data_IF_543204169789
#
_entry.id   IF_543204169789
#
_cell.length_a   1.000
_cell.length_b   1.000
_cell.length_c   1.000
_cell.angle_alpha   90.00
_cell.angle_beta   90.00
_cell.angle_gamma   90.00
#
_symmetry.space_group_name_H-M   'P 1'
#
loop_
_entity.id
_entity.type
_entity.pdbx_description
1 polymer ?
#
# COMPACT_ATOMS: atom_id res chain seq x y z
N UNK A 1 18.38 7.83 14.68
CA UNK A 1 19.27 8.14 13.40
C UNK A 1 20.25 9.22 13.64
N UNK A 2 21.28 9.32 13.99
CA UNK A 2 22.23 9.82 13.92
C UNK A 2 22.77 10.36 12.40
N UNK A 3 23.91 11.71 12.94
CA UNK A 3 23.73 12.05 11.06
C UNK A 3 24.68 11.72 10.66
N UNK A 4 25.36 10.38 11.37
CA UNK A 4 26.43 9.53 10.19
C UNK A 4 24.50 8.68 9.41
N UNK A 5 23.99 8.08 9.82
CA UNK A 5 22.88 6.98 9.69
C UNK A 5 22.20 8.04 8.67
N UNK A 6 22.24 8.95 8.43
CA UNK A 6 21.28 10.38 7.90
C UNK A 6 21.85 10.27 6.33
N UNK A 7 23.34 10.60 6.22
CA UNK A 7 24.29 10.70 5.61
C UNK A 7 24.71 9.69 4.41
N UNK A 8 24.49 8.39 5.13
CA UNK A 8 24.58 7.19 4.75
C UNK A 8 23.52 6.64 3.84
N UNK A 9 22.46 7.11 4.42
CA UNK A 9 21.08 6.71 3.62
C UNK A 9 20.56 7.54 2.98
N UNK A 10 21.44 9.10 2.56
CA UNK A 10 20.94 9.96 1.75
C UNK A 10 21.84 9.87 0.58
N UNK A 11 23.20 9.43 0.74
CA UNK A 11 24.47 8.86 0.19
C UNK A 11 24.05 7.16 -0.97
N UNK A 12 23.79 6.60 -0.04
CA UNK A 12 22.63 5.42 -0.77
C UNK A 12 21.32 5.53 -1.64
N UNK A 13 21.13 6.93 -1.30
CA UNK A 13 19.44 7.47 -1.93
C UNK A 13 20.18 8.30 -3.95
N UNK A 14 21.17 8.88 -3.68
CA UNK A 14 21.77 9.59 -4.99
C UNK A 14 22.02 8.34 -5.52
N UNK A 15 23.06 7.21 -5.58
CA UNK A 15 23.52 6.54 -5.66
C UNK A 15 22.54 5.61 -6.49
N UNK A 16 21.58 5.36 -6.02
CA UNK A 16 20.63 4.35 -6.55
C UNK A 16 19.48 5.31 -7.79
N UNK A 17 19.37 6.56 -7.17
CA UNK A 17 19.29 7.96 -8.20
C UNK A 17 20.02 7.67 -9.78
N UNK A 18 21.32 7.82 -9.15
CA UNK A 18 22.18 7.92 -10.74
C UNK A 18 21.97 6.37 -11.13
N UNK A 19 22.21 5.37 -10.55
CA UNK A 19 22.31 3.85 -11.25
C UNK A 19 21.05 3.41 -12.03
N UNK A 20 19.66 4.81 -11.86
CA UNK A 20 18.57 4.52 -12.63
C UNK A 20 18.73 5.13 -13.57
N UNK A 21 19.43 5.90 -14.02
CA UNK A 21 19.83 6.20 -15.16
C UNK A 21 20.61 5.40 -16.28
N UNK A 22 21.26 4.23 -15.61
CA UNK A 22 22.22 3.41 -16.44
C UNK A 22 20.94 1.98 -16.49
N UNK A 23 19.74 2.02 -16.16
CA UNK A 23 19.43 0.69 -15.67
C UNK A 23 17.71 1.25 -16.32
N UNK A 24 17.10 0.08 -17.17
CA UNK A 24 16.29 0.23 -17.58
C UNK A 24 15.10 -0.33 -16.51
N UNK A 25 13.66 0.06 -16.38
CA UNK A 25 12.92 -0.72 -15.34
C UNK A 25 12.51 -2.25 -15.29
N UNK A 26 12.95 -2.55 -17.06
CA UNK A 26 12.47 -3.36 -17.77
C UNK A 26 13.75 -4.60 -17.07
N UNK A 27 14.83 -4.82 -17.05
CA UNK A 27 16.35 -4.95 -16.30
C UNK A 27 15.97 -4.95 -14.56
N UNK A 28 15.36 -4.11 -14.45
CA UNK A 28 15.37 -3.89 -12.95
C UNK A 28 14.53 -4.53 -12.04
N UNK A 29 12.97 -4.90 -13.01
CA UNK A 29 11.74 -5.77 -12.32
C UNK A 29 12.01 -7.33 -12.76
N UNK A 30 12.58 -7.59 -14.08
CA UNK A 30 12.84 -9.13 -14.86
C UNK A 30 13.61 -9.44 -13.75
N UNK A 31 15.06 -9.06 -13.19
CA UNK A 31 16.17 -9.67 -12.63
C UNK A 31 15.67 -10.15 -10.88
N UNK A 32 15.14 -8.97 -10.69
CA UNK A 32 14.36 -9.52 -9.25
C UNK A 32 13.68 -10.01 -9.21
N UNK A 33 12.30 -10.41 -10.01
CA UNK A 33 11.47 -11.36 -10.08
C UNK A 33 11.57 -12.80 -10.47
N UNK A 34 13.02 -12.90 -11.30
CA UNK A 34 13.83 -14.11 -11.50
C UNK A 34 14.42 -14.46 -10.32
N UNK A 35 14.98 -13.76 -9.26
CA UNK A 35 15.88 -13.56 -8.07
C UNK A 35 14.55 -14.44 -7.11
N UNK A 36 13.27 -14.08 -7.37
CA UNK A 36 12.35 -14.19 -5.98
C UNK A 36 11.32 -15.77 -6.52
N UNK A 37 11.46 -15.76 -7.61
CA UNK A 37 10.64 -16.63 -8.05
C UNK A 37 11.36 -18.02 -8.66
N UNK A 38 12.43 -17.87 -9.07
CA UNK A 38 13.52 -19.00 -9.34
C UNK A 38 13.16 -19.25 -10.92
N UNK A 39 12.64 -18.58 -11.48
CA UNK A 39 12.08 -19.22 -12.98
C UNK A 39 12.33 -17.45 -14.07
N UNK A 40 12.21 -18.02 -15.03
CA UNK A 40 12.84 -17.08 -15.79
C UNK A 40 10.95 -16.02 -16.46
N UNK A 41 11.31 -15.25 -15.65
CA UNK A 41 9.42 -14.50 -16.13
C UNK A 41 9.48 -13.96 -17.46
N UNK A 42 7.93 -14.34 -18.28
CA UNK A 42 7.67 -13.62 -19.30
C UNK A 42 6.72 -12.20 -19.30
N UNK A 43 7.71 -11.78 -19.14
CA UNK A 43 6.99 -10.26 -19.07
C UNK A 43 5.98 -9.75 -20.53
N UNK A 44 6.17 -10.16 -21.68
CA UNK A 44 5.50 -9.91 -22.73
C UNK A 44 4.45 -10.57 -23.02
N UNK A 45 4.29 -11.83 -22.76
CA UNK A 45 3.09 -12.60 -22.79
C UNK A 45 2.84 -13.34 -20.91
N UNK A 46 2.34 -12.30 -19.97
CA UNK A 46 2.62 -12.46 -18.64
C UNK A 46 1.19 -13.40 -18.21
N UNK A 47 1.86 -14.65 -17.59
CA UNK A 47 0.58 -15.80 -17.47
C UNK A 47 0.19 -15.46 -15.66
N UNK A 48 1.30 -15.37 -14.80
CA UNK A 48 0.72 -15.69 -13.20
C UNK A 48 0.77 -14.27 -13.25
N UNK A 49 0.37 -14.00 -11.52
CA UNK A 49 0.07 -12.24 -11.06
C UNK A 49 1.22 -11.51 -11.01
N UNK A 50 1.99 -12.33 -10.57
CA UNK A 50 3.54 -12.04 -10.01
C UNK A 50 4.52 -11.36 -11.46
N UNK A 51 4.17 -12.04 -12.61
CA UNK A 51 4.61 -11.30 -14.33
C UNK A 51 3.75 -10.40 -14.77
N UNK A 52 2.06 -10.56 -14.24
CA UNK A 52 1.19 -9.30 -14.71
C UNK A 52 1.82 -8.10 -13.87
N UNK A 53 1.94 -7.68 -12.94
CA UNK A 53 2.58 -6.60 -11.67
C UNK A 53 3.47 -6.08 -12.24
N UNK A 54 4.04 -6.74 -12.82
CA UNK A 54 6.28 -6.85 -13.21
C UNK A 54 5.81 -5.93 -14.78
N UNK A 55 4.67 -6.71 -15.35
CA UNK A 55 4.35 -6.02 -16.99
C UNK A 55 3.56 -4.68 -16.41
N UNK A 56 2.63 -4.72 -15.84
CA UNK A 56 2.38 -3.41 -15.53
C UNK A 56 3.64 -2.34 -15.13
N UNK A 57 4.43 -2.94 -14.35
CA UNK A 57 5.57 -1.54 -13.56
C UNK A 57 6.25 -1.25 -15.03
N UNK A 58 6.29 -1.88 -15.79
CA UNK A 58 7.29 -1.67 -16.63
C UNK A 58 6.48 -0.81 -17.88
N UNK A 59 5.35 -1.34 -18.27
CA UNK A 59 4.58 -0.76 -20.04
C UNK A 59 3.53 0.14 -19.07
N UNK A 60 2.79 0.00 -18.30
CA UNK A 60 1.62 1.13 -17.83
C UNK A 60 1.77 2.10 -17.14
N UNK A 61 2.72 3.28 -17.36
CA UNK A 61 2.69 4.68 -16.97
C UNK A 61 1.52 5.04 -16.56
N UNK A 62 0.44 4.92 -16.54
CA UNK A 62 -0.94 5.69 -16.35
C UNK A 62 -0.66 6.41 -15.31
N UNK A 63 -1.43 8.14 -15.32
CA UNK A 63 -1.35 9.40 -14.08
C UNK A 63 -2.24 8.79 -13.47
N UNK A 64 -3.91 7.78 -13.50
CA UNK A 64 -3.76 8.23 -12.13
C UNK A 64 -3.71 7.05 -11.49
N UNK A 65 -2.66 5.97 -11.49
CA UNK A 65 -2.01 5.13 -10.80
C UNK A 65 -0.71 6.14 -10.06
N UNK A 66 -0.71 7.76 -10.24
CA UNK A 66 0.13 8.49 -9.59
C UNK A 66 -1.02 9.46 -8.53
N UNK A 67 -2.14 9.30 -8.97
CA UNK A 67 -3.24 9.88 -8.13
C UNK A 67 -3.62 9.13 -7.01
N UNK A 68 -3.75 7.68 -7.41
CA UNK A 68 -3.49 6.63 -6.57
C UNK A 68 -2.67 6.36 -5.24
N UNK A 69 -2.00 6.52 -6.00
CA UNK A 69 -0.76 6.15 -4.72
C UNK A 69 -0.23 7.40 -3.74
N UNK A 70 -0.85 8.60 -4.00
CA UNK A 70 -0.48 9.82 -2.78
C UNK A 70 -1.17 10.05 -2.43
N UNK A 71 -0.71 9.72 -1.16
CA UNK A 71 -2.21 9.62 0.48
C UNK A 71 -2.83 10.68 0.31
N UNK A 72 -2.22 11.78 -0.26
CA UNK A 72 -3.03 13.27 -0.34
C UNK A 72 -4.28 12.91 -1.34
N UNK A 73 -3.64 13.05 -2.39
CA UNK A 73 -4.67 13.17 -3.81
C UNK A 73 -5.61 11.98 -3.46
N UNK A 74 -5.28 10.79 -3.36
CA UNK A 74 -6.45 9.45 -3.26
C UNK A 74 -7.68 9.96 -2.22
N UNK A 75 -7.49 10.88 -1.25
CA UNK A 75 -8.65 11.11 -0.34
C UNK A 75 -9.70 11.52 -1.54
N UNK A 76 -9.85 12.31 -1.99
CA UNK A 76 -10.49 12.66 -2.87
C UNK A 76 -11.22 12.03 -3.70
N UNK A 77 -10.39 11.23 -4.31
CA UNK A 77 -10.87 10.00 -4.51
C UNK A 77 -11.80 8.93 -4.10
N UNK A 78 -11.58 8.21 -3.23
CA UNK A 78 -12.22 7.75 -1.92
C UNK A 78 -13.49 8.22 -1.53
N UNK A 79 -13.40 9.49 -1.39
CA UNK A 79 -14.87 10.76 -1.36
C UNK A 79 -15.94 10.26 -1.99
N UNK A 80 -15.31 10.18 -3.19
CA UNK A 80 -15.94 10.52 -4.40
C UNK A 80 -16.69 9.41 -5.12
N UNK A 81 -16.16 8.37 -4.58
CA UNK A 81 -16.34 7.11 -5.03
C UNK A 81 -17.08 5.88 -3.62
N UNK A 82 -17.06 6.23 -2.57
CA UNK A 82 -17.68 5.15 -1.44
C UNK A 82 -18.13 6.31 -0.24
N UNK A 83 -19.54 6.03 0.28
CA UNK A 83 -20.00 6.53 1.25
C UNK A 83 -19.32 5.53 2.77
N UNK A 84 -18.96 4.50 2.50
CA UNK A 84 -18.74 2.94 3.05
C UNK A 84 -17.80 2.90 3.76
N UNK A 85 -16.04 3.11 3.50
CA UNK A 85 -15.39 3.72 3.95
C UNK A 85 -15.19 5.41 3.84
N UNK A 86 -14.14 5.87 4.74
CA UNK A 86 -14.13 7.21 5.38
C UNK A 86 -12.25 7.00 5.11
N UNK A 87 -11.76 8.25 5.17
CA UNK A 87 -10.40 8.67 4.91
C UNK A 87 -10.01 9.01 6.60
N UNK A 88 -8.81 8.47 7.21
CA UNK A 88 -8.34 8.87 8.49
C UNK A 88 -8.63 10.46 8.38
N UNK A 89 -9.27 11.08 9.53
CA UNK A 89 -8.79 12.72 9.27
C UNK A 89 -7.44 13.35 9.25
N UNK A 90 -7.25 14.48 8.78
CA UNK A 90 -5.99 15.00 8.82
C UNK A 90 -6.42 15.96 9.59
N UNK A 91 -4.92 16.07 10.68
CA UNK A 91 -4.76 16.94 11.91
C UNK A 91 -3.85 18.19 11.02
N UNK A 92 -3.19 18.08 9.98
CA UNK A 92 -2.05 19.02 9.42
C UNK A 92 -1.50 18.31 8.19
N UNK A 93 -1.01 19.58 7.21
CA UNK A 93 -0.53 18.64 6.31
C UNK A 93 0.53 19.56 6.30
N UNK A 94 1.90 19.69 5.51
CA UNK A 94 3.53 20.39 5.66
C UNK A 94 4.12 19.99 4.78
N UNK A 95 4.76 20.93 4.20
CA UNK A 95 5.91 20.58 3.32
C UNK A 95 6.94 20.76 4.07
N UNK A 96 7.54 21.13 5.29
CA UNK A 96 8.94 20.87 6.01
C UNK A 96 8.74 20.68 7.26
N UNK A 97 9.20 20.09 8.02
CA UNK A 97 8.76 19.71 8.99
C UNK A 97 9.19 20.46 10.23
N UNK A 98 9.87 21.77 9.95
CA UNK A 98 10.03 23.17 11.03
C UNK A 98 8.44 23.53 11.29
N UNK A 99 7.26 23.11 10.24
CA UNK A 99 6.32 23.76 9.96
C UNK A 99 5.27 22.99 11.54
N UNK A 100 5.30 21.91 11.75
CA UNK A 100 4.93 20.85 12.33
C UNK A 100 4.74 21.65 13.95
N UNK A 101 4.05 22.04 14.47
CA UNK A 101 4.27 22.06 16.18
C UNK A 101 3.46 21.18 16.87
N UNK A 102 4.55 20.60 17.44
CA UNK A 102 4.23 18.99 18.00
C UNK A 102 3.56 19.21 19.43
N UNK A 103 3.55 20.48 19.90
CA UNK A 103 2.69 21.13 21.20
C UNK A 103 1.27 20.98 20.91
N UNK A 104 0.81 21.39 19.77
CA UNK A 104 -0.38 21.32 19.14
C UNK A 104 -1.25 19.54 18.98
N UNK A 105 -0.33 18.77 18.67
CA UNK A 105 -0.53 17.44 18.25
C UNK A 105 -1.19 17.03 19.66
N UNK A 106 -2.34 16.18 19.14
CA UNK A 106 -3.17 14.71 20.39
C UNK A 106 -2.11 14.12 21.14
N UNK A 107 -2.37 13.39 21.95
CA UNK A 107 -1.48 12.35 22.50
C UNK A 107 -1.13 10.93 21.92
N UNK A 108 -2.10 10.80 20.74
CA UNK A 108 -1.60 9.62 19.48
C UNK A 108 -1.83 9.91 18.29
N UNK A 109 -0.37 10.06 17.48
CA UNK A 109 -0.79 10.92 16.27
C UNK A 109 0.08 9.41 15.12
N UNK A 110 -0.19 10.00 13.87
CA UNK A 110 1.06 9.32 12.61
C UNK A 110 1.29 10.06 12.21
N UNK A 111 2.67 10.03 11.84
CA UNK A 111 3.03 11.52 10.54
C UNK A 111 3.89 10.42 9.69
N UNK A 112 3.37 10.71 7.95
CA UNK A 112 4.12 9.92 7.11
C UNK A 112 4.29 10.88 5.90
N UNK A 113 4.83 10.65 4.75
CA UNK A 113 5.25 11.02 3.43
C UNK A 113 4.25 10.81 2.84
N UNK A 114 3.69 11.73 1.86
CA UNK A 114 2.48 11.10 1.26
C UNK A 114 2.51 10.43 -0.27
N UNK A 115 4.22 10.51 -0.38
CA UNK A 115 4.69 10.27 -1.38
C UNK A 115 5.73 8.70 -1.65
N UNK A 116 5.66 8.22 -0.09
CA UNK A 116 6.61 6.94 -0.20
C UNK A 116 5.50 6.01 0.48
N UNK A 117 5.88 4.68 1.19
CA UNK A 117 5.71 3.79 1.90
C UNK A 117 6.66 3.11 3.04
N UNK A 118 7.42 3.99 3.22
CA UNK A 118 8.51 4.20 4.30
C UNK A 118 8.76 4.83 5.65
N UNK A 119 8.16 6.27 5.40
CA UNK A 119 8.27 7.03 6.21
C UNK A 119 7.78 7.26 7.56
N UNK A 120 6.55 6.40 8.09
CA UNK A 120 5.55 6.23 8.54
C UNK A 120 6.26 6.40 9.93
N UNK A 121 5.82 7.50 11.10
CA UNK A 121 6.23 7.45 12.44
C UNK A 121 4.72 7.52 13.11
N UNK A 122 4.74 6.40 13.83
CA UNK A 122 3.56 6.05 15.19
C UNK A 122 3.61 6.98 16.16
N UNK A 123 3.27 7.76 16.89
CA UNK A 123 3.31 8.37 18.43
C UNK A 123 2.16 7.52 18.83
N UNK A 124 2.77 6.86 20.13
CA UNK A 124 1.31 5.87 20.91
C UNK A 124 1.50 7.03 22.63
N UNK A 125 2.58 7.42 22.44
CA UNK A 125 2.65 8.11 23.93
C UNK A 125 3.27 9.69 23.46
N UNK A 126 2.80 10.75 23.44
CA UNK A 126 3.91 11.87 23.04
C UNK A 126 4.77 12.45 24.46
N UNK A 127 4.90 11.57 25.48
CA UNK A 127 5.93 11.70 26.62
C UNK A 127 7.15 11.57 26.10
N UNK A 128 7.26 9.79 25.43
CA UNK A 128 8.25 9.11 25.07
C UNK A 128 8.74 9.33 23.36
N UNK A 129 8.03 10.52 23.42
CA UNK A 129 8.04 10.95 21.44
C UNK A 129 9.36 11.31 20.99
N UNK A 130 10.01 10.85 20.51
CA UNK A 130 11.27 11.29 19.80
C UNK A 130 11.03 12.51 18.68
N UNK A 131 10.86 14.04 19.57
CA UNK A 131 10.68 14.54 18.14
C UNK A 131 12.02 15.09 17.35
N UNK A 132 13.43 14.89 17.43
CA UNK A 132 14.10 15.33 16.81
C UNK A 132 14.76 13.78 15.95
N UNK A 133 14.44 12.88 16.27
CA UNK A 133 14.29 11.94 15.20
C UNK A 133 13.53 11.25 14.18
N UNK A 134 11.92 12.12 15.20
CA UNK A 134 10.99 11.73 13.93
C UNK A 134 11.32 12.99 12.48
N UNK A 135 11.64 14.42 13.03
CA UNK A 135 12.47 15.44 12.36
C UNK A 135 13.51 14.84 11.23
N UNK A 136 14.52 13.95 11.44
CA UNK A 136 15.80 13.88 10.59
C UNK A 136 14.66 13.00 9.59
N UNK A 137 13.76 11.65 10.49
CA UNK A 137 13.46 10.74 9.26
C UNK A 137 12.20 11.31 8.36
N UNK A 138 11.68 12.09 8.77
CA UNK A 138 10.54 12.76 7.56
C UNK A 138 12.00 13.78 6.90
N UNK A 139 12.57 14.46 7.05
CA UNK A 139 13.34 15.43 6.60
C UNK A 139 14.51 14.71 5.36
N UNK A 140 14.65 13.22 5.84
CA UNK A 140 15.09 12.32 4.93
C UNK A 140 14.15 12.30 3.68
N UNK A 141 13.28 11.62 3.88
CA UNK A 141 12.20 10.76 3.33
C UNK A 141 11.96 12.20 2.50
N UNK A 142 11.26 13.17 2.84
CA UNK A 142 11.02 14.75 1.58
C UNK A 142 11.93 14.92 0.31
N UNK A 143 13.40 14.27 1.01
CA UNK A 143 14.34 14.54 -0.13
C UNK A 143 14.71 13.63 -1.39
N UNK A 144 13.61 12.20 -0.97
CA UNK A 144 13.95 11.14 -1.65
C UNK A 144 12.89 10.67 -2.59
N UNK A 145 12.85 9.89 -3.81
CA UNK A 145 11.41 10.06 -4.72
C UNK A 145 11.74 8.39 -4.75
N UNK A 146 10.47 7.84 -4.40
CA UNK A 146 10.48 6.35 -3.93
C UNK A 146 10.68 5.66 -5.20
N UNK A 147 10.52 5.95 -6.64
CA UNK A 147 10.49 5.48 -8.22
C UNK A 147 12.00 5.55 -8.09
N UNK A 148 13.29 6.19 -7.92
CA UNK A 148 14.36 5.66 -7.87
C UNK A 148 14.87 4.97 -6.58
N UNK A 149 14.31 4.40 -5.75
CA UNK A 149 14.75 3.07 -4.83
C UNK A 149 14.25 2.02 -5.46
N UNK A 150 13.08 1.54 -5.80
CA UNK A 150 12.01 0.89 -6.05
C UNK A 150 11.42 0.50 -7.38
N UNK A 151 11.40 1.77 -8.54
CA UNK A 151 11.15 1.61 -10.04
C UNK A 151 10.09 1.50 -10.02
N UNK A 152 8.77 2.22 -9.26
CA UNK A 152 7.49 1.76 -8.98
C UNK A 152 6.91 3.36 -9.70
N UNK A 153 6.80 3.06 -11.06
CA UNK A 153 5.86 4.41 -11.64
C UNK A 153 5.22 5.56 -11.03
N UNK A 154 4.32 4.57 -10.33
CA UNK A 154 3.26 5.37 -10.00
C UNK A 154 4.08 6.40 -8.44
N UNK A 155 4.93 6.28 -7.67
CA UNK A 155 5.36 7.33 -6.99
C UNK A 155 6.37 8.55 -7.80
N UNK A 156 6.62 8.41 -8.71
CA UNK A 156 7.60 9.06 -9.52
C UNK A 156 7.27 10.73 -9.89
N UNK A 157 6.52 11.00 -9.85
CA UNK A 157 5.74 12.56 -10.11
C UNK A 157 4.32 12.82 -9.21
N UNK A 158 5.31 12.30 -7.76
CA UNK A 158 4.08 12.88 -6.25
C UNK A 158 5.33 13.96 -5.35
N UNK A 159 4.48 15.15 -5.49
CA UNK A 159 5.05 16.17 -4.76
C UNK A 159 5.31 15.96 -3.48
N UNK A 160 6.16 15.76 -3.29
CA UNK A 160 6.50 15.33 -1.69
C UNK A 160 5.73 16.29 -0.19
N UNK A 161 5.02 15.60 0.32
CA UNK A 161 4.37 16.53 1.96
C UNK A 161 4.68 15.66 2.76
N UNK A 162 4.46 16.19 3.94
CA UNK A 162 4.10 15.21 5.33
C UNK A 162 2.50 15.49 5.56
N UNK A 163 1.91 14.45 6.09
CA UNK A 163 0.59 14.66 6.71
C UNK A 163 0.80 13.60 8.24
N UNK A 164 -0.38 14.31 9.13
CA UNK A 164 -0.50 14.40 10.45
C UNK A 164 -1.69 13.44 10.01
N UNK A 165 -1.89 12.66 11.03
CA UNK A 165 -3.35 12.01 11.00
C UNK A 165 -3.40 11.42 12.61
N UNK A 166 -4.65 11.47 13.46
CA UNK A 166 -5.31 10.70 14.46
C UNK A 166 -4.55 9.61 14.57
N UNK A 167 -3.95 8.49 15.73
CA UNK A 167 -3.80 7.28 15.89
C UNK A 167 -5.59 6.56 15.78
N UNK A 168 -5.34 5.92 14.77
CA UNK A 168 -6.33 4.30 14.76
C UNK A 168 -6.00 3.44 15.61
N UNK A 169 -6.52 3.42 16.77
CA UNK A 169 -6.17 2.25 17.81
C UNK A 169 -7.48 1.58 17.74
N UNK A 170 -6.25 0.50 17.08
CA UNK A 170 -8.00 -0.60 16.57
C UNK A 170 -8.12 -1.94 17.38
N UNK A 171 -8.11 -2.01 18.75
CA UNK A 171 -8.09 -2.67 19.47
C UNK A 171 -8.31 -1.80 21.30
N UNK A 172 -8.62 -0.91 20.99
CA UNK A 172 -9.23 0.09 22.31
C UNK A 172 -10.85 -1.02 22.99
N UNK A 173 -11.51 -1.78 21.69
CA UNK A 173 -12.25 -2.64 22.13
C UNK A 173 -12.92 -4.05 20.84
N UNK A 174 -11.53 -4.45 20.72
CA UNK A 174 -11.54 -5.48 20.41
C UNK A 174 -10.29 -6.56 20.55
N UNK A 175 -10.19 -7.25 20.39
CA UNK A 175 -9.34 -8.62 21.19
C UNK A 175 -8.19 -8.31 19.29
N UNK A 176 -7.13 -8.24 19.87
CA UNK A 176 -6.07 -8.21 19.31
C UNK A 176 -5.66 -9.63 18.25
N UNK A 177 -5.95 -11.04 19.23
CA UNK A 177 -5.84 -11.97 18.56
C UNK A 177 -6.75 -12.60 17.59
N UNK A 178 -7.96 -12.07 17.29
CA UNK A 178 -8.86 -12.22 16.53
C UNK A 178 -9.55 -11.25 15.84
N UNK A 179 -9.33 -10.12 15.78
CA UNK A 179 -9.83 -8.76 15.45
C UNK A 179 -8.20 -8.48 14.15
N UNK A 180 -8.53 -8.46 12.96
CA UNK A 180 -7.88 -8.28 11.71
C UNK A 180 -7.59 -6.61 12.14
N UNK A 181 -5.83 -6.63 11.46
CA UNK A 181 -5.19 -5.43 12.09
C UNK A 181 -5.74 -4.22 10.34
N UNK A 182 -5.92 -5.17 9.51
CA UNK A 182 -6.31 -4.71 8.00
C UNK A 182 -6.67 -6.21 7.31
N UNK A 183 -7.63 -5.63 6.40
CA UNK A 183 -8.55 -6.40 5.25
C UNK A 183 -7.40 -6.14 4.15
N UNK A 184 -6.90 -6.52 3.52
CA UNK A 184 -6.04 -5.98 1.90
C UNK A 184 -6.59 -6.90 0.96
N UNK A 185 -7.97 -6.19 0.55
CA UNK A 185 -8.47 -7.10 -0.44
C UNK A 185 -8.39 -6.65 -1.79
N UNK A 186 -8.06 -8.08 -2.31
CA UNK A 186 -7.82 -8.31 -3.94
C UNK A 186 -8.92 -8.00 -4.87
N UNK A 187 -8.94 -6.85 -5.19
CA UNK A 187 -10.25 -6.63 -6.62
C UNK A 187 -9.52 -6.64 -8.05
N UNK A 188 -9.98 -7.90 -8.65
CA UNK A 188 -10.09 -7.70 -9.80
C UNK A 188 -11.25 -7.89 -10.61
N UNK A 189 -10.72 -6.54 -11.77
CA UNK A 189 -11.74 -6.07 -12.88
C UNK A 189 -13.20 -5.33 -12.07
N UNK A 190 -12.85 -4.50 -10.51
CA UNK A 190 -13.56 -3.82 -9.70
C UNK A 190 -14.25 -5.22 -8.61
N UNK A 191 -14.34 -6.48 -9.12
CA UNK A 191 -14.73 -7.27 -8.23
C UNK A 191 -13.38 -8.06 -6.91
N UNK A 192 -14.19 -8.02 -6.07
CA UNK A 192 -13.08 -8.53 -4.95
C UNK A 192 -13.19 -10.10 -4.74
N UNK A 193 -12.49 -10.57 -5.14
CA UNK A 193 -11.90 -12.34 -5.14
C UNK A 193 -11.07 -12.59 -3.36
N UNK A 194 -10.05 -12.20 -3.07
CA UNK A 194 -9.18 -12.71 -2.36
C UNK A 194 -9.31 -11.88 -1.01
N UNK A 195 -9.06 -11.77 0.14
CA UNK A 195 -8.36 -11.22 1.51
C UNK A 195 -8.03 -11.64 1.85
N UNK A 196 -6.64 -10.65 2.29
CA UNK A 196 -5.51 -10.82 3.28
C UNK A 196 -5.72 -10.08 4.60
N UNK A 197 -5.94 -11.11 5.69
CA UNK A 197 -6.07 -10.77 6.76
C UNK A 197 -5.29 -10.53 7.67
N UNK A 198 -4.71 -9.73 7.89
CA UNK A 198 -3.51 -9.65 8.64
C UNK A 198 -3.50 -9.51 10.31
N UNK A 199 -2.50 -10.00 10.78
CA UNK A 199 -2.96 -9.90 12.76
C UNK A 199 -1.59 -10.01 13.26
N UNK A 200 -1.54 -10.06 14.25
CA UNK A 200 -0.44 -9.94 15.37
C UNK A 200 -0.49 -10.15 16.32
N UNK A 201 -0.09 -11.42 17.23
CA UNK A 201 -0.24 -12.33 18.25
C UNK A 201 0.07 -10.95 19.23
N UNK A 202 -0.08 -11.59 21.13
CA UNK A 202 0.17 -11.06 21.77
C UNK A 202 1.93 -10.62 21.96
N UNK A 203 2.52 -11.88 21.02
CA UNK A 203 3.96 -11.75 21.06
C UNK A 203 4.84 -10.74 20.49
N UNK A 204 4.05 -10.21 19.66
CA UNK A 204 4.37 -8.88 18.63
C UNK A 204 4.64 -9.97 17.23
N UNK A 205 4.24 -11.79 17.08
CA UNK A 205 4.63 -12.45 15.67
C UNK A 205 3.12 -12.19 14.37
N UNK A 206 3.42 -11.78 13.72
CA UNK A 206 2.53 -11.55 12.34
C UNK A 206 2.39 -12.91 11.59
N UNK A 207 0.89 -12.86 11.08
CA UNK A 207 0.40 -14.47 10.82
C UNK A 207 -0.96 -13.09 9.07
N UNK A 208 -0.68 -13.83 8.33
CA UNK A 208 -1.72 -13.66 7.30
C UNK A 208 -2.46 -14.41 6.77
N UNK A 209 -4.47 -14.48 7.22
CA UNK A 209 -4.49 -15.35 6.40
C UNK A 209 -5.52 -15.30 5.20
N UNK A 210 -5.48 -15.84 4.40
CA UNK A 210 -5.99 -15.56 2.76
C UNK A 210 -7.76 -16.44 2.94
N UNK A 211 -8.55 -15.37 2.46
CA UNK A 211 -9.95 -15.87 2.35
C UNK A 211 -10.27 -15.61 1.19
N UNK A 212 -11.69 -16.23 1.21
CA UNK A 212 -12.58 -15.82 -0.20
C UNK A 212 -12.97 -14.62 0.16
N UNK A 213 -13.90 -13.86 -0.74
CA UNK A 213 -15.45 -13.27 -0.61
C UNK A 213 -16.45 -13.73 0.62
N UNK A 214 -16.17 -15.13 0.87
CA UNK A 214 -17.42 -15.47 1.46
C UNK A 214 -16.87 -15.42 3.26
N UNK A 215 -15.26 -15.50 3.45
CA UNK A 215 -14.65 -15.87 4.78
C UNK A 215 -14.48 -17.12 4.58
N UNK A 216 -14.25 -17.82 3.58
CA UNK A 216 -13.79 -19.58 3.66
C UNK A 216 -12.03 -19.30 3.34
N UNK A 217 -11.76 -19.78 4.56
CA UNK A 217 -10.38 -19.72 4.70
C UNK A 217 -9.86 -21.04 3.35
N UNK A 218 -8.23 -19.87 2.40
CA UNK A 218 -8.16 -20.49 1.13
C UNK A 218 -7.22 -21.50 1.14
N UNK A 219 -6.62 -22.38 0.57
CA UNK A 219 -5.34 -23.47 0.40
C UNK A 219 -3.73 -22.86 0.09
N UNK A 220 -4.15 -22.02 0.72
CA UNK A 220 -2.74 -20.84 -0.31
C UNK A 220 -2.03 -19.66 0.85
N UNK A 221 -0.93 -19.48 1.05
CA UNK A 221 -0.89 -18.44 1.71
C UNK A 221 0.08 -17.08 0.97
N UNK A 222 0.39 -16.00 1.40
CA UNK A 222 0.53 -14.90 0.55
C UNK A 222 1.68 -14.63 1.64
N UNK A 223 3.29 -14.99 1.88
CA UNK A 223 4.33 -14.63 2.35
C UNK A 223 4.28 -14.76 3.89
N UNK A 224 3.18 -14.96 4.43
CA UNK A 224 3.05 -15.24 6.12
C UNK A 224 2.41 -16.73 6.52
N UNK A 225 2.31 -17.24 7.28
CA UNK A 225 1.87 -18.56 7.96
C UNK A 225 0.88 -18.12 8.66
N UNK A 226 -0.63 -19.03 8.36
CA UNK A 226 -1.92 -18.54 9.25
C UNK A 226 -2.05 -18.45 10.41
N UNK A 227 -2.87 -17.47 11.55
CA UNK A 227 -3.17 -17.41 12.42
C UNK A 227 -3.23 -19.30 13.05
N UNK A 228 -2.61 -19.47 13.99
CA UNK A 228 -3.20 -20.89 14.94
C UNK A 228 -4.67 -20.63 15.22
N UNK A 229 -5.18 -19.55 15.48
CA UNK A 229 -6.97 -19.17 15.41
C UNK A 229 -7.76 -19.40 13.87
N UNK A 230 -8.74 -19.84 14.28
CA UNK A 230 -9.53 -19.54 13.74
C UNK A 230 -10.79 -18.72 13.32
N UNK A 231 -10.34 -16.86 13.29
CA UNK A 231 -11.07 -15.76 13.53
C UNK A 231 -12.37 -16.15 12.80
N UNK A 232 -13.55 -15.51 13.69
CA UNK A 232 -14.86 -15.27 12.73
C UNK A 232 -15.01 -14.37 11.74
N UNK A 233 -15.67 -14.23 10.62
CA UNK A 233 -15.98 -13.14 9.93
C UNK A 233 -16.22 -11.92 10.91
N UNK A 234 -15.38 -10.90 10.40
CA UNK A 234 -15.59 -9.60 11.12
C UNK A 234 -17.19 -9.16 10.42
N UNK A 235 -17.42 -8.29 11.67
CA UNK A 235 -18.95 -7.50 11.34
C UNK A 235 -19.16 -6.68 10.14
N UNK A 236 -18.01 -5.96 9.81
CA UNK A 236 -17.67 -4.84 8.77
C UNK A 236 -17.78 -5.70 7.50
N UNK A 237 -17.40 -6.92 7.44
CA UNK A 237 -16.33 -7.71 6.18
C UNK A 237 -16.93 -7.29 4.98
N UNK A 238 -18.52 -7.65 4.91
CA UNK A 238 -19.60 -7.30 3.78
C UNK A 238 -19.41 -5.64 3.38
N UNK A 239 -19.18 -4.98 3.95
CA UNK A 239 -19.29 -3.65 3.88
C UNK A 239 -17.88 -3.31 3.37
N UNK A 240 -16.94 -4.11 4.01
CA UNK A 240 -15.35 -3.83 3.45
C UNK A 240 -15.30 -4.56 2.08
N UNK A 241 -15.89 -5.16 1.79
CA UNK A 241 -16.17 -5.81 0.56
C UNK A 241 -17.03 -4.64 -0.46
N UNK A 242 -17.72 -4.58 -0.39
CA UNK A 242 -18.51 -3.05 -0.82
C UNK A 242 -17.76 -1.84 -1.30
N UNK A 243 -16.89 -1.51 -0.60
CA UNK A 243 -16.31 -0.51 -0.43
C UNK A 243 -15.20 -0.60 -1.41
N UNK A 244 -14.59 -1.80 -1.20
CA UNK A 244 -13.03 -2.44 -1.68
C UNK A 244 -13.58 -2.02 -3.66
N UNK A 245 -14.80 -2.81 -3.76
CA UNK A 245 -15.20 -2.85 -5.06
C UNK A 245 -15.81 -1.07 -5.75
N UNK A 246 -16.67 -0.78 -4.76
CA UNK A 246 -16.87 0.57 -5.18
C UNK A 246 -15.38 1.79 -5.64
N UNK A 247 -14.29 1.28 -4.80
CA UNK A 247 -12.76 2.10 -4.94
C UNK A 247 -12.32 1.32 -6.48
N UNK A 248 -12.53 -0.15 -6.42
CA UNK A 248 -11.85 -0.16 -7.39
C UNK A 248 -12.65 -0.76 -9.11
N UNK A 249 -13.73 0.03 -9.03
CA UNK A 249 -14.34 -0.06 -10.30
C UNK A 249 -13.82 1.04 -11.32
N UNK A 250 -13.43 0.45 -12.33
CA UNK A 250 -12.47 1.05 -13.56
C UNK A 250 -11.19 0.69 -13.24
N UNK A 251 -10.65 -0.16 -12.44
CA UNK A 251 -9.67 -0.83 -12.27
C UNK A 251 -9.60 -2.30 -12.54
N UNK A 252 -8.59 -2.53 -13.38
CA UNK A 252 -7.81 -3.90 -13.95
C UNK A 252 -8.02 -4.91 -12.81
N UNK A 253 -6.67 -4.40 -11.74
CA UNK A 253 -6.42 -4.87 -10.47
C UNK A 253 -6.16 -4.06 -9.58
N UNK A 254 -6.35 -3.91 -8.04
CA UNK A 254 -5.61 -3.33 -7.21
C UNK A 254 -6.22 -4.40 -5.92
N UNK A 255 -5.12 -3.94 -4.91
CA UNK A 255 -5.56 -4.60 -4.13
C UNK A 255 -6.27 -2.91 -3.00
N UNK A 256 -7.10 -3.03 -2.24
CA UNK A 256 -7.21 -2.38 -1.41
C UNK A 256 -7.38 -2.79 0.37
N UNK A 257 -6.62 -1.62 0.63
CA UNK A 257 -6.47 -1.95 2.17
C UNK A 257 -7.25 -1.11 3.29
N UNK A 258 -7.78 -2.23 3.96
CA UNK A 258 -9.29 -1.48 4.91
C UNK A 258 -8.92 -1.67 6.58
N UNK A 259 -9.05 -0.77 7.14
CA UNK A 259 -9.25 -0.70 8.44
C UNK A 259 -10.50 -1.24 9.29
N UNK A 260 -11.08 -1.74 9.78
CA UNK A 260 -12.07 -1.89 10.79
C UNK A 260 -11.97 -1.80 12.02
N UNK A 261 -12.95 -0.78 12.31
CA UNK A 261 -13.09 -0.21 13.76
C UNK A 261 -14.09 -0.01 14.41
N UNK A 262 -14.82 -0.79 14.84
CA UNK A 262 -16.08 -0.39 15.77
C UNK A 262 -17.14 -0.46 14.40
N UNK A 263 -18.03 0.66 14.06
CA UNK A 263 -19.37 0.67 12.79
C UNK A 263 -18.32 1.29 11.84
N UNK A 264 -17.26 1.92 11.88
CA UNK A 264 -16.63 2.15 11.04
C UNK A 264 -14.91 1.57 10.13
N UNK A 265 -15.10 1.92 9.04
CA UNK A 265 -14.43 1.28 7.91
C UNK A 265 -13.00 2.61 7.26
N UNK A 266 -12.44 2.06 8.04
CA UNK A 266 -11.13 3.25 7.37
C UNK A 266 -10.16 3.04 6.04
N UNK A 267 -10.44 3.49 5.15
CA UNK A 267 -9.40 3.35 4.11
C UNK A 267 -7.93 3.77 3.99
N UNK A 268 -6.55 3.11 3.99
CA UNK A 268 -5.59 2.60 4.15
C UNK A 268 -5.10 3.49 2.79
N UNK A 269 -4.85 2.36 1.87
CA UNK A 269 -3.97 2.67 1.02
C UNK A 269 -5.14 1.48 -0.23
N UNK A 270 -4.82 2.01 -1.82
CA UNK A 270 -5.03 1.45 -2.85
C UNK A 270 -3.78 0.93 -3.59
N UNK A 271 -3.27 -0.09 -3.59
CA UNK A 271 -2.14 -0.75 -3.93
C UNK A 271 -2.05 -1.60 -4.76
N UNK A 272 -1.13 -0.86 -5.83
CA UNK A 272 -1.58 -1.26 -7.58
C UNK A 272 -0.37 -2.32 -8.12
N UNK A 273 0.60 -2.20 -7.12
CA UNK A 273 1.79 -3.02 -7.72
C UNK A 273 2.65 -3.85 -6.30
N UNK A 274 1.32 -4.81 -5.55
CA UNK A 274 1.98 -5.42 -4.16
C UNK A 274 3.43 -6.21 -4.65
N UNK A 275 4.10 -5.51 -3.61
CA UNK A 275 5.37 -6.21 -3.19
C UNK A 275 6.37 -6.21 -4.90
N UNK A 276 6.16 -5.38 -5.79
CA UNK A 276 6.17 -5.46 -7.18
C UNK A 276 6.16 -6.32 -7.78
N UNK A 277 5.44 -8.00 -7.75
CA UNK A 277 5.23 -8.69 -8.06
C UNK A 277 6.02 -9.52 -7.66
N UNK A 278 6.64 -9.45 -6.43
CA UNK A 278 7.74 -10.56 -5.71
C UNK A 278 6.81 -11.13 -4.53
N UNK A 279 5.84 -11.08 -4.35
CA UNK A 279 4.98 -12.09 -3.11
C UNK A 279 5.11 -13.18 -3.30
N UNK A 280 5.52 -13.89 -2.29
CA UNK A 280 5.45 -15.29 -2.46
C UNK A 280 4.09 -16.02 -1.78
N UNK A 281 3.93 -16.82 -3.12
CA UNK A 281 2.62 -17.96 -3.02
C UNK A 281 2.71 -18.43 -2.56
N UNK A 282 2.11 -19.55 -2.00
CA UNK A 282 2.60 -21.09 -1.90
C UNK A 282 1.11 -21.49 -1.37
N UNK A 283 0.74 -22.53 -1.98
CA UNK A 283 1.95 -23.69 -3.26
C UNK A 283 1.61 -22.36 -4.67
N UNK A 284 2.59 -23.02 -5.63
CA UNK A 284 2.76 -22.14 -6.60
C UNK A 284 2.19 -21.55 -7.52
N UNK A 285 1.75 -22.72 -7.74
CA UNK A 285 0.30 -23.39 -9.08
C UNK A 285 -0.63 -21.70 -8.64
N UNK A 286 -0.73 -21.52 -7.24
CA UNK A 286 -1.55 -20.31 -7.06
C UNK A 286 -1.67 -18.57 -7.86
N UNK A 287 -0.16 -19.03 -7.85
CA UNK A 287 0.33 -17.37 -8.45
C UNK A 287 0.07 -17.50 -10.01
N UNK A 288 -0.37 -18.89 -10.11
CA UNK A 288 -0.37 -18.52 -12.25
C UNK A 288 -2.39 -18.19 -12.02
N UNK A 289 -3.05 -19.11 -10.72
CA UNK A 289 -4.39 -19.28 -11.11
C UNK A 289 -4.97 -17.71 -10.28
N UNK A 290 -4.36 -17.00 -9.98
CA UNK A 290 -4.50 -15.29 -9.36
C UNK A 290 -4.29 -14.85 -11.00
N UNK A 291 -3.28 -14.98 -11.21
CA UNK A 291 -3.07 -14.58 -12.59
C UNK A 291 -4.23 -14.76 -13.83
N UNK A 292 -4.76 -15.50 -13.77
CA UNK A 292 -5.80 -15.91 -14.74
C UNK A 292 -6.97 -15.19 -14.76
N UNK A 293 -7.22 -14.45 -13.63
CA UNK A 293 -8.72 -13.60 -13.23
C UNK A 293 -7.86 -12.51 -13.52
N UNK A 294 -6.90 -11.96 -13.87
CA UNK A 294 -6.30 -10.67 -13.95
C UNK A 294 -6.34 -10.32 -15.68
N UNK A 295 -7.05 -10.41 -16.55
CA UNK A 295 -7.17 -9.61 -17.72
C UNK A 295 -6.24 -8.71 -17.93
N UNK A 296 -4.77 -8.47 -18.64
CA UNK A 296 -4.52 -7.15 -19.01
C UNK A 296 -5.45 -6.37 -20.50
N UNK A 297 -5.90 -5.09 -20.06
CA UNK A 297 -5.82 -4.41 -21.33
C UNK A 297 -4.79 -4.93 -22.38
N UNK A 298 -5.40 -4.59 -23.46
CA UNK A 298 -4.42 -4.12 -24.87
C UNK A 298 -3.95 -2.80 -24.53
N UNK A 299 -2.64 -3.19 -25.35
CA UNK A 299 -1.28 -2.52 -25.03
C UNK A 299 -1.85 -0.46 -25.32
N UNK A 300 -1.87 0.25 -24.41
CA UNK A 300 -2.66 1.61 -24.82
C UNK A 300 -3.79 2.23 -24.69
N UNK A 301 -4.98 1.23 -24.04
CA UNK A 301 -6.44 1.32 -23.88
C UNK A 301 -6.72 1.74 -22.32
N UNK A 302 -6.66 2.78 -21.22
CA UNK A 302 -7.02 3.04 -20.52
C UNK A 302 -7.44 4.29 -20.17
N UNK A 303 -9.12 4.50 -20.63
CA UNK A 303 -9.83 5.45 -20.18
C UNK A 303 -10.36 5.40 -18.99
N UNK A 304 -9.76 5.57 -17.61
CA UNK A 304 -10.63 6.09 -17.13
C UNK A 304 -11.16 7.47 -17.12
N UNK A 305 -12.64 7.01 -16.88
CA UNK A 305 -13.14 8.70 -17.27
C UNK A 305 -12.20 9.84 -16.44
N UNK A 306 -11.78 10.57 -17.52
CA UNK A 306 -10.95 12.12 -16.84
C UNK A 306 -11.71 12.92 -16.04
N UNK A 307 -12.44 12.55 -15.65
CA UNK A 307 -13.76 13.76 -14.83
C UNK A 307 -13.15 13.85 -13.62
N UNK A 308 -12.02 13.30 -12.67
CA UNK A 308 -11.04 13.85 -11.62
C UNK A 308 -10.20 14.37 -11.71
N UNK A 309 -9.60 14.67 -13.36
CA UNK A 309 -8.50 15.48 -13.34
C UNK A 309 -8.40 16.91 -13.54
N UNK A 310 -9.90 17.04 -13.43
CA UNK A 310 -9.80 18.84 -13.99
C UNK A 310 -10.42 19.72 -13.04
N UNK A 311 -10.33 19.10 -11.56
CA UNK A 311 -10.68 19.80 -10.46
C UNK A 311 -9.90 19.82 -9.12
N UNK A 312 -8.37 19.15 -9.80
CA UNK A 312 -6.96 19.28 -9.09
C UNK A 312 -6.17 20.69 -9.91
N UNK A 313 -6.37 21.95 -9.80
CA UNK A 313 -5.57 22.83 -10.38
C UNK A 313 -5.69 23.79 -9.07
#
# INVERSE_FOLDING_TARGET
MNNATYVLKYTEYLIRKCRSFLMTDLYFHTVRLKKTSGKHPDINSPTTLSEKICHRLVYDHNNVYTLLADKLAVREYVISRTTRAKTVPLLGVYSKVSQIDFSTLPEKFVLKCNHDSGSTIICTNKAQFNVREACKKLSLALKKNMYYTTREWQYKNITPKILCEPYVDLFDDADRNTAPEMLRIHCFHGVAHYVEADFTDDSGKGFINVYDRYWNLQPFQMEYPNTPLAPGEPALFRQALLASQELADGIDYCRVDLMLKKDEIYFSEITLSPRRGKLSITPQEWDAKLGKIWHLPPAGTFDLPLTLTSRAR
#
